data_IF_139881628498
#
_entry.id   IF_139881628498
#
_cell.length_a   1.000
_cell.length_b   1.000
_cell.length_c   1.000
_cell.angle_alpha   90.00
_cell.angle_beta   90.00
_cell.angle_gamma   90.00
#
_symmetry.space_group_name_H-M   'P 1'
#
loop_
_entity.id
_entity.type
_entity.pdbx_description
1 polymer ?
#
# COMPACT_ATOMS: atom_id res chain seq x y z
N UNK A 1 -23.99 0.83 -38.44
CA UNK A 1 -24.07 1.57 -36.72
C UNK A 1 -23.25 0.11 -36.25
N UNK A 2 -22.96 -0.84 -36.28
CA UNK A 2 -21.43 -1.84 -35.98
C UNK A 2 -20.51 -1.45 -35.48
N UNK A 3 -20.10 -0.95 -36.95
CA UNK A 3 -18.47 -0.28 -36.82
C UNK A 3 -18.67 0.60 -35.69
N UNK A 4 -18.67 1.69 -35.40
CA UNK A 4 -19.09 2.52 -34.05
C UNK A 4 -19.15 2.26 -32.68
N UNK A 5 -20.35 1.39 -32.53
CA UNK A 5 -20.65 0.50 -31.18
C UNK A 5 -19.24 -0.58 -30.89
N UNK A 6 -18.21 -1.25 -32.07
CA UNK A 6 -17.43 -2.03 -31.68
C UNK A 6 -15.99 -1.26 -31.39
N UNK A 7 -15.87 -0.28 -31.83
CA UNK A 7 -14.53 0.96 -31.43
C UNK A 7 -14.61 1.56 -30.56
N UNK A 8 -16.23 1.90 -29.81
CA UNK A 8 -16.24 2.57 -28.44
C UNK A 8 -16.11 1.54 -27.39
N UNK A 9 -16.83 -0.08 -27.71
CA UNK A 9 -16.13 -1.06 -26.85
C UNK A 9 -14.15 -1.16 -26.81
N UNK A 10 -14.22 -1.44 -27.34
CA UNK A 10 -12.42 -1.22 -27.98
C UNK A 10 -11.63 -0.50 -27.02
N UNK A 11 -12.01 0.93 -27.14
CA UNK A 11 -11.65 1.98 -26.25
C UNK A 11 -11.55 2.08 -24.98
N UNK A 12 -13.18 1.74 -24.34
CA UNK A 12 -13.30 1.33 -23.40
C UNK A 12 -12.66 0.39 -22.35
N UNK A 13 -12.63 -0.54 -23.38
CA UNK A 13 -11.81 -2.01 -22.62
C UNK A 13 -11.03 -1.66 -22.23
N UNK A 14 -9.66 -1.01 -23.20
CA UNK A 14 -8.41 -0.30 -23.03
C UNK A 14 -8.36 0.77 -21.75
N UNK A 15 -9.05 1.48 -21.29
CA UNK A 15 -9.35 2.54 -20.27
C UNK A 15 -9.58 1.86 -18.81
N UNK A 16 -10.28 0.93 -19.13
CA UNK A 16 -10.66 -0.13 -18.17
C UNK A 16 -8.98 -1.04 -17.52
N UNK A 17 -8.71 -1.36 -18.59
CA UNK A 17 -7.29 -2.35 -18.11
C UNK A 17 -6.29 -1.34 -17.83
N UNK A 18 -6.36 -0.07 -18.51
CA UNK A 18 -4.93 1.10 -18.22
C UNK A 18 -5.78 1.76 -16.34
N UNK A 19 -6.74 1.57 -16.04
CA UNK A 19 -6.77 1.93 -14.77
C UNK A 19 -6.62 0.38 -13.78
N UNK A 20 -7.19 -0.25 -13.96
CA UNK A 20 -7.01 -1.65 -13.47
C UNK A 20 -5.68 -1.62 -13.01
N UNK A 21 -4.32 -1.85 -14.14
CA UNK A 21 -2.83 -1.55 -14.18
C UNK A 21 -2.55 -0.84 -13.12
N UNK A 22 -3.12 1.06 -13.42
CA UNK A 22 -2.72 1.44 -12.08
C UNK A 22 -2.98 1.63 -11.24
N UNK A 23 -3.94 0.79 -10.93
CA UNK A 23 -4.69 0.56 -9.42
C UNK A 23 -3.79 -0.76 -8.71
N UNK A 24 -3.74 -1.60 -9.59
CA UNK A 24 -2.68 -2.65 -9.30
C UNK A 24 -1.12 -2.72 -8.79
N UNK A 25 -0.59 -1.74 -10.01
CA UNK A 25 0.76 -1.06 -9.44
C UNK A 25 0.71 -0.52 -8.20
N UNK A 26 -0.01 0.32 -8.11
CA UNK A 26 -0.20 1.11 -6.64
C UNK A 26 -0.82 0.47 -5.64
N UNK A 27 -1.09 -0.63 -6.03
CA UNK A 27 -1.48 -1.76 -4.65
C UNK A 27 0.17 -2.26 -4.26
N UNK A 28 0.43 -2.79 -5.47
CA UNK A 28 2.10 -3.21 -4.83
C UNK A 28 2.77 -2.80 -4.20
N UNK A 29 2.96 -1.38 -4.53
CA UNK A 29 3.52 -0.59 -4.14
C UNK A 29 3.45 -0.35 -2.49
N UNK A 30 2.00 -0.05 -1.87
CA UNK A 30 1.55 0.13 -0.96
C UNK A 30 2.10 -1.35 -0.08
N UNK A 31 1.73 -2.23 -0.81
CA UNK A 31 2.12 -3.76 -0.04
C UNK A 31 3.94 -4.19 0.07
N UNK A 32 4.39 -3.68 -0.63
CA UNK A 32 5.65 -3.57 -0.34
C UNK A 32 6.61 -2.52 0.72
N UNK A 33 5.92 -1.59 0.82
CA UNK A 33 6.04 -0.43 1.74
C UNK A 33 5.52 -1.01 3.33
N UNK A 34 4.29 -1.54 2.93
CA UNK A 34 3.96 -2.21 4.39
C UNK A 34 4.80 -3.67 5.07
N UNK A 35 5.38 -4.17 3.90
CA UNK A 35 6.14 -5.26 4.14
C UNK A 35 7.66 -5.01 4.90
N UNK A 36 7.97 -3.75 3.91
CA UNK A 36 9.30 -3.67 4.43
C UNK A 36 9.11 -3.20 6.06
N UNK A 37 8.49 -2.19 5.89
CA UNK A 37 8.17 -1.80 7.32
C UNK A 37 7.61 -2.58 8.61
N UNK A 38 6.77 -3.52 8.65
CA UNK A 38 6.27 -4.25 9.45
C UNK A 38 7.34 -5.59 9.67
N UNK A 39 8.09 -5.56 9.02
CA UNK A 39 9.47 -6.49 8.78
C UNK A 39 10.61 -6.10 9.56
N UNK A 40 10.72 -4.63 9.48
CA UNK A 40 11.72 -4.14 10.24
C UNK A 40 11.55 -3.80 11.44
N UNK A 41 10.42 -3.54 11.73
CA UNK A 41 9.33 -3.42 12.79
C UNK A 41 9.72 -4.64 14.09
N UNK A 42 9.26 -5.71 13.86
CA UNK A 42 9.30 -6.93 13.91
C UNK A 42 10.43 -7.17 14.38
N UNK A 43 11.28 -7.28 13.20
CA UNK A 43 13.11 -7.55 14.14
C UNK A 43 13.36 -7.04 15.01
N UNK A 44 13.01 -5.56 15.27
CA UNK A 44 13.48 -4.50 16.12
C UNK A 44 12.81 -4.74 17.38
N UNK A 45 11.41 -5.27 17.53
CA UNK A 45 10.45 -5.47 18.34
C UNK A 45 11.64 -6.90 19.33
N UNK A 46 11.61 -7.91 19.04
CA UNK A 46 12.12 -9.23 18.62
C UNK A 46 13.70 -9.03 19.15
N UNK A 47 14.24 -8.57 18.45
CA UNK A 47 15.47 -8.46 19.30
C UNK A 47 15.85 -7.55 20.78
N UNK A 48 14.51 -6.60 20.90
CA UNK A 48 14.39 -5.87 22.03
C UNK A 48 14.18 -6.71 23.06
N UNK A 49 13.10 -8.12 23.06
CA UNK A 49 12.86 -8.65 23.61
C UNK A 49 13.02 -10.15 23.94
N UNK A 50 13.85 -10.30 23.23
CA UNK A 50 14.34 -11.74 23.09
C UNK A 50 15.61 -11.89 23.23
N UNK A 51 16.36 -13.16 24.62
CA UNK A 51 17.92 -12.93 24.51
C UNK A 51 18.48 -13.57 23.67
N UNK A 52 17.86 -14.90 22.65
CA UNK A 52 18.30 -15.47 21.74
C UNK A 52 18.33 -15.02 20.72
N UNK A 53 17.37 -14.46 20.23
CA UNK A 53 17.43 -13.23 19.12
C UNK A 53 18.53 -12.20 18.90
N UNK A 54 18.51 -11.63 19.91
CA UNK A 54 20.03 -10.74 20.36
C UNK A 54 20.86 -11.37 19.98
N UNK A 55 21.44 -12.55 21.08
CA UNK A 55 22.72 -13.35 20.32
C UNK A 55 22.88 -13.91 19.19
N UNK A 56 21.84 -14.33 18.47
CA UNK A 56 22.05 -14.58 17.06
C UNK A 56 22.34 -12.97 15.93
N UNK A 57 21.87 -12.23 16.72
CA UNK A 57 21.88 -10.77 15.65
C UNK A 57 23.45 -10.54 15.98
N UNK A 58 23.68 -10.06 16.84
CA UNK A 58 25.11 -10.11 17.98
C UNK A 58 26.06 -10.96 16.83
N UNK A 59 25.80 -12.06 16.99
CA UNK A 59 26.90 -12.98 16.52
C UNK A 59 26.59 -12.85 14.62
N UNK A 60 25.81 -12.11 14.20
CA UNK A 60 26.15 -11.99 12.64
C UNK A 60 25.50 -10.82 12.63
N UNK A 61 26.22 -9.40 12.85
CA UNK A 61 26.20 -8.33 12.90
C UNK A 61 25.94 -7.77 11.57
N UNK A 62 27.15 -8.04 10.66
CA UNK A 62 27.16 -7.44 9.43
C UNK A 62 26.29 -7.82 8.49
N UNK A 63 25.54 -9.20 8.65
CA UNK A 63 24.44 -9.66 8.23
C UNK A 63 23.07 -8.92 8.42
N UNK A 64 23.21 -8.78 9.70
CA UNK A 64 21.92 -8.26 10.69
C UNK A 64 21.97 -6.41 10.48
N UNK A 65 23.23 -5.75 9.76
CA UNK A 65 23.18 -4.57 9.80
C UNK A 65 22.67 -4.42 8.09
N UNK A 66 23.03 -5.59 7.04
CA UNK A 66 22.81 -5.43 5.44
C UNK A 66 21.06 -5.43 5.29
N UNK A 67 20.88 -6.28 6.94
CA UNK A 67 19.06 -6.40 6.35
C UNK A 67 17.94 -5.47 6.84
N UNK A 68 18.62 -4.93 7.99
CA UNK A 68 17.69 -3.56 8.58
C UNK A 68 18.14 -2.34 7.35
N UNK A 69 18.84 -1.98 7.29
CA UNK A 69 19.20 -1.10 6.17
C UNK A 69 18.57 -1.12 5.05
N UNK A 70 18.07 -2.87 4.36
CA UNK A 70 17.62 -2.79 3.35
C UNK A 70 16.52 -2.64 3.26
N UNK A 71 15.77 -3.50 4.40
CA UNK A 71 14.54 -3.13 4.45
C UNK A 71 14.01 -1.70 4.54
N UNK A 72 14.85 -0.91 5.25
CA UNK A 72 14.66 0.67 5.19
C UNK A 72 14.98 1.28 4.21
N UNK A 73 15.81 0.82 3.62
CA UNK A 73 16.05 1.51 2.24
C UNK A 73 15.09 1.30 1.06
N UNK A 74 14.49 -0.30 1.18
CA UNK A 74 13.23 -0.13 0.41
C UNK A 74 12.37 0.00 0.79
N UNK A 75 11.47 0.41 2.15
CA UNK A 75 10.71 1.47 2.20
C UNK A 75 10.44 3.18 1.69
N UNK A 76 11.55 3.18 1.58
CA UNK A 76 11.80 4.94 1.49
C UNK A 76 11.82 5.21 -0.10
N UNK A 77 12.12 3.92 -0.77
CA UNK A 77 12.21 4.03 -2.35
C UNK A 77 10.49 3.67 -2.47
N UNK A 78 9.79 2.98 -1.88
CA UNK A 78 8.45 2.29 -1.98
C UNK A 78 7.60 3.33 -1.87
N UNK A 79 8.22 4.73 -0.66
CA UNK A 79 7.49 5.71 -0.43
C UNK A 79 7.49 6.41 -1.73
N UNK A 80 8.76 6.50 -2.39
CA UNK A 80 9.06 7.29 -3.16
C UNK A 80 8.24 7.17 -4.16
N UNK A 81 8.25 6.06 -4.59
CA UNK A 81 7.57 5.74 -6.33
C UNK A 81 6.05 5.98 -6.09
N UNK A 82 5.65 6.04 -4.65
CA UNK A 82 4.11 6.76 -4.66
C UNK A 82 3.72 7.48 -4.47
N UNK A 83 4.52 8.64 -3.80
CA UNK A 83 4.43 10.32 -4.00
C UNK A 83 5.14 11.10 -4.61
N UNK A 84 6.34 10.68 -5.10
CA UNK A 84 7.25 11.47 -5.95
C UNK A 84 6.28 11.78 -7.85
N UNK A 85 6.63 12.94 -7.73
CA UNK A 85 5.87 13.37 -8.86
C UNK A 85 6.28 12.91 -10.21
N UNK A 86 7.77 12.55 -9.97
CA UNK A 86 8.64 12.62 -10.91
C UNK A 86 7.92 10.50 -11.81
N UNK A 87 6.98 9.56 -11.05
CA UNK A 87 6.74 8.42 -11.57
C UNK A 87 5.62 8.74 -11.98
N UNK A 88 5.26 7.65 -13.22
CA UNK A 88 4.27 7.64 -13.94
C UNK A 88 2.80 6.93 -13.05
N UNK A 89 3.32 6.10 -12.28
CA UNK A 89 2.10 5.64 -10.79
C UNK A 89 2.36 5.96 -9.66
N UNK A 90 1.93 7.42 -9.33
CA UNK A 90 1.75 7.22 -7.92
C UNK A 90 0.39 8.19 -7.71
N UNK A 91 0.21 8.58 -6.67
CA UNK A 91 -1.14 8.64 -5.83
C UNK A 91 -1.74 9.78 -6.65
N UNK A 92 -1.23 10.69 -7.07
CA UNK A 92 -1.52 11.83 -7.75
C UNK A 92 -2.06 11.30 -9.15
N UNK A 93 -1.21 10.42 -9.77
CA UNK A 93 -1.24 10.01 -11.32
C UNK A 93 -3.05 8.85 -11.42
N UNK A 94 -2.93 7.83 -10.24
CA UNK A 94 -3.85 7.42 -10.10
C UNK A 94 -5.35 8.20 -10.05
N UNK A 95 -5.45 8.89 -9.05
CA UNK A 95 -6.31 9.65 -8.69
C UNK A 95 -6.49 10.51 -10.16
N UNK A 96 -5.90 10.82 -10.42
CA UNK A 96 -6.37 12.07 -12.03
C UNK A 96 -6.57 10.92 -13.05
N UNK A 97 -6.08 9.22 -13.05
CA UNK A 97 -6.52 8.66 -14.53
C UNK A 97 -8.33 8.24 -13.43
N UNK A 98 -8.81 7.98 -12.34
CA UNK A 98 -9.54 8.25 -12.11
C UNK A 98 -10.65 8.91 -12.37
N UNK A 99 -10.59 10.22 -12.27
CA UNK A 99 -10.96 11.22 -12.03
C UNK A 99 -11.65 11.35 -13.27
N UNK A 100 -10.19 11.39 -14.65
CA UNK A 100 -10.61 11.91 -16.02
C UNK A 100 -11.03 10.52 -16.69
N UNK A 101 -11.42 9.53 -16.20
CA UNK A 101 -11.98 8.38 -16.72
C UNK A 101 -13.33 7.77 -15.97
N UNK A 102 -13.50 8.91 -15.23
CA UNK A 102 -15.54 8.73 -14.02
C UNK A 102 -16.14 7.71 -14.63
N UNK A 103 -16.55 7.76 -15.84
CA UNK A 103 -17.56 7.11 -16.70
C UNK A 103 -17.44 5.28 -16.45
N UNK A 104 -15.97 4.97 -16.05
CA UNK A 104 -16.09 3.73 -15.34
C UNK A 104 -16.14 3.26 -14.40
N UNK A 105 -16.89 4.34 -13.40
CA UNK A 105 -17.49 3.92 -11.90
C UNK A 105 -19.08 4.36 -12.17
N UNK A 106 -19.74 4.44 -13.35
CA UNK A 106 -20.96 4.48 -13.86
C UNK A 106 -21.49 3.07 -13.64
N UNK A 107 -22.93 3.20 -13.13
CA UNK A 107 -23.67 2.08 -13.42
C UNK A 107 -23.82 1.02 -14.36
N UNK A 108 -23.80 1.75 -15.40
CA UNK A 108 -23.69 1.24 -16.64
C UNK A 108 -22.42 0.16 -16.81
N UNK A 109 -21.17 0.59 -16.85
CA UNK A 109 -19.98 0.53 -16.64
C UNK A 109 -19.49 -1.04 -15.25
N UNK A 110 -20.62 -0.63 -14.39
CA UNK A 110 -20.12 -1.43 -13.29
C UNK A 110 -21.47 -3.04 -13.35
N UNK A 111 -21.97 -2.75 -13.90
CA UNK A 111 -23.33 -3.66 -14.90
C UNK A 111 -22.48 -4.58 -15.74
N UNK A 112 -21.59 -4.01 -16.94
CA UNK A 112 -21.54 -4.84 -17.74
C UNK A 112 -20.12 -5.43 -17.49
N UNK A 113 -19.05 -4.83 -16.14
CA UNK A 113 -18.23 -5.42 -15.67
C UNK A 113 -18.34 -7.00 -14.95
N UNK A 114 -19.53 -6.87 -14.16
CA UNK A 114 -20.39 -7.88 -13.63
C UNK A 114 -21.14 -9.05 -14.51
N UNK A 115 -21.32 -8.61 -15.57
CA UNK A 115 -21.87 -9.20 -17.07
C UNK A 115 -21.16 -9.99 -17.39
N UNK A 116 -19.95 -9.25 -17.44
CA UNK A 116 -18.75 -10.12 -18.29
C UNK A 116 -18.00 -11.46 -17.36
N UNK A 117 -18.35 -10.70 -15.94
CA UNK A 117 -17.06 -11.65 -14.34
C UNK A 117 -18.29 -13.53 -13.92
N UNK A 118 -19.28 -13.35 -14.80
CA UNK A 118 -20.18 -14.33 -13.98
C UNK A 118 -21.33 -15.09 -15.05
N UNK A 119 -20.97 -15.72 -15.15
CA UNK A 119 -22.24 -16.54 -16.28
C UNK A 119 -23.46 -16.59 -15.52
N UNK A 120 -23.88 -16.52 -14.46
CA UNK A 120 -25.23 -16.60 -13.83
C UNK A 120 -25.68 -15.29 -13.08
N UNK A 121 -24.74 -13.94 -13.85
CA UNK A 121 -25.09 -12.76 -13.57
C UNK A 121 -26.89 -12.79 -13.51
N UNK A 122 -27.63 -12.96 -14.18
CA UNK A 122 -28.79 -12.39 -14.46
C UNK A 122 -29.75 -12.84 -13.61
N UNK A 123 -29.22 -13.64 -12.13
CA UNK A 123 -29.87 -14.06 -11.31
C UNK A 123 -29.80 -13.36 -10.26
N UNK A 124 -28.91 -12.37 -10.06
CA UNK A 124 -28.55 -11.65 -8.80
C UNK A 124 -28.20 -10.46 -9.29
N UNK A 125 -28.25 -9.89 -10.26
CA UNK A 125 -27.07 -8.15 -10.86
C UNK A 125 -28.54 -7.40 -10.88
N UNK A 126 -29.73 -7.47 -10.78
CA UNK A 126 -30.58 -6.62 -10.16
C UNK A 126 -30.95 -5.60 -8.57
N UNK A 127 -30.51 -6.92 -8.03
CA UNK A 127 -30.25 -7.46 -6.46
C UNK A 127 -28.54 -6.70 -5.88
N UNK A 128 -27.40 -6.82 -6.87
CA UNK A 128 -26.66 -5.99 -6.97
C UNK A 128 -26.53 -4.71 -7.19
N UNK A 129 -26.98 -4.38 -8.36
CA UNK A 129 -26.92 -2.94 -8.56
C UNK A 129 -28.16 -2.19 -7.57
N UNK A 130 -28.69 -2.54 -6.76
CA UNK A 130 -29.72 -1.64 -6.13
C UNK A 130 -28.78 -1.29 -5.06
N UNK A 131 -28.76 0.13 -4.70
CA UNK A 131 -27.92 0.74 -3.47
C UNK A 131 -26.62 1.46 -4.52
N UNK A 132 -26.46 1.04 -5.23
CA UNK A 132 -25.09 1.24 -5.82
C UNK A 132 -24.76 2.63 -6.01
N UNK A 133 -23.65 3.45 -5.69
CA UNK A 133 -23.16 4.85 -6.17
C UNK A 133 -22.22 5.48 -7.09
N UNK A 134 -22.56 6.26 -8.16
CA UNK A 134 -21.65 6.75 -8.75
C UNK A 134 -20.77 7.98 -8.28
N UNK A 135 -19.70 7.76 -8.15
CA UNK A 135 -18.32 8.88 -7.81
C UNK A 135 -18.79 10.00 -8.77
N UNK A 136 -18.85 10.96 -7.72
CA UNK A 136 -19.23 12.80 -8.47
C UNK A 136 -17.74 13.68 -8.47
N UNK A 137 -17.46 14.33 -9.08
CA UNK A 137 -16.07 15.57 -9.51
C UNK A 137 -16.13 15.82 -7.31
N UNK A 138 -17.36 16.02 -6.75
CA UNK A 138 -16.88 16.42 -5.65
C UNK A 138 -15.95 15.34 -4.31
N UNK A 139 -16.53 14.19 -4.73
CA UNK A 139 -15.70 12.98 -4.16
C UNK A 139 -14.59 12.91 -4.43
N UNK A 140 -14.04 13.15 -6.08
CA UNK A 140 -12.44 12.94 -6.35
C UNK A 140 -12.19 13.97 -6.12
N UNK A 141 -12.85 15.52 -5.96
CA UNK A 141 -11.74 16.16 -4.91
C UNK A 141 -11.72 16.37 -3.88
N UNK A 142 -12.54 15.60 -2.85
CA UNK A 142 -12.43 15.13 -1.65
C UNK A 142 -11.11 14.45 -0.99
N UNK A 143 -10.94 13.24 -2.31
CA UNK A 143 -9.83 12.49 -2.17
C UNK A 143 -8.55 13.25 -2.29
N UNK A 144 -8.76 14.28 -3.23
CA UNK A 144 -7.63 14.94 -3.36
C UNK A 144 -7.23 16.07 -1.83
N UNK A 145 -8.07 16.47 -1.55
CA UNK A 145 -8.24 17.23 0.07
C UNK A 145 -7.14 15.92 0.45
N UNK A 146 -7.20 14.87 0.88
CA UNK A 146 -7.04 14.11 1.88
C UNK A 146 -5.76 13.36 1.48
N UNK A 147 -5.06 13.22 0.23
CA UNK A 147 -3.94 13.21 -0.36
C UNK A 147 -2.62 14.03 0.35
N UNK A 148 -3.07 15.48 0.17
CA UNK A 148 -2.39 16.83 0.68
C UNK A 148 -1.48 16.53 1.66
N UNK A 149 -1.91 16.06 3.00
CA UNK A 149 -1.46 16.63 4.45
C UNK A 149 -0.38 15.07 4.53
N UNK A 150 -1.01 14.04 3.81
CA UNK A 150 0.04 12.70 3.62
C UNK A 150 1.40 13.08 2.76
N UNK A 151 1.02 13.76 1.39
CA UNK A 151 2.13 14.56 0.72
C UNK A 151 2.96 15.17 1.15
N UNK A 152 2.54 15.94 2.29
CA UNK A 152 3.06 17.32 2.95
C UNK A 152 4.04 16.09 3.71
N UNK A 153 3.77 15.38 4.77
CA UNK A 153 4.23 14.86 5.66
C UNK A 153 5.44 13.85 4.79
N UNK A 154 5.36 13.26 3.53
CA UNK A 154 6.68 12.85 2.79
C UNK A 154 7.67 13.63 2.52
N UNK A 155 6.79 14.78 1.81
CA UNK A 155 8.25 15.75 1.12
C UNK A 155 8.64 16.56 2.51
N UNK A 156 8.28 16.74 3.50
CA UNK A 156 8.98 17.42 4.69
C UNK A 156 9.60 16.59 5.64
N UNK A 157 9.44 15.10 5.59
CA UNK A 157 10.31 14.57 6.87
C UNK A 157 11.06 13.29 5.75
N UNK A 158 10.60 13.07 4.75
CA UNK A 158 10.52 11.49 4.09
C UNK A 158 11.48 11.60 2.88
N UNK A 159 11.51 12.34 1.85
CA UNK A 159 12.16 13.01 1.06
C UNK A 159 13.44 13.14 1.07
N UNK A 160 13.98 14.25 1.84
CA UNK A 160 15.21 14.66 2.32
C UNK A 160 16.22 13.38 2.70
N UNK A 161 15.50 12.49 3.41
CA UNK A 161 15.76 10.89 4.19
C UNK A 161 16.27 10.20 2.73
N UNK A 162 15.05 10.11 2.03
CA UNK A 162 15.75 9.22 0.81
C UNK A 162 16.57 9.76 -0.51
N UNK A 163 16.40 11.14 -0.38
CA UNK A 163 17.66 11.63 -1.64
C UNK A 163 18.75 11.89 -0.98
N UNK A 164 18.97 12.49 0.26
CA UNK A 164 20.29 12.59 1.21
C UNK A 164 21.29 11.54 1.36
N UNK A 165 20.43 10.11 1.87
CA UNK A 165 20.92 9.35 2.69
C UNK A 165 20.80 7.61 1.80
N UNK A 166 19.97 7.66 1.44
CA UNK A 166 19.50 6.52 0.13
C UNK A 166 20.25 6.63 -1.15
N UNK A 167 19.75 7.37 -1.86
CA UNK A 167 20.17 7.82 -3.41
C UNK A 167 21.06 8.13 -3.34
N UNK A 168 21.73 9.17 -3.16
CA UNK A 168 23.26 10.46 -2.86
C UNK A 168 24.31 9.92 -2.08
N UNK A 169 23.35 9.59 -0.77
CA UNK A 169 25.01 9.56 0.32
C UNK A 169 25.47 10.36 0.70
N UNK A 170 24.86 12.08 0.46
CA UNK A 170 25.58 13.65 0.33
C UNK A 170 25.44 13.56 1.58
N UNK A 171 25.22 12.75 2.71
CA UNK A 171 24.89 13.39 4.48
C UNK A 171 25.91 12.59 4.91
N UNK A 172 26.74 13.32 5.52
CA UNK A 172 27.70 12.65 6.80
C UNK A 172 26.16 11.68 8.40
N UNK A 173 26.78 10.92 9.20
CA UNK A 173 26.20 10.22 9.99
C UNK A 173 25.48 10.91 10.66
N UNK A 174 25.82 12.39 11.08
CA UNK A 174 25.66 13.24 12.01
C UNK A 174 24.28 13.84 11.55
N UNK A 175 24.23 14.23 10.27
CA UNK A 175 23.22 14.85 9.52
C UNK A 175 21.82 13.66 8.91
N UNK A 176 22.54 12.44 8.69
CA UNK A 176 21.34 10.97 8.57
C UNK A 176 20.74 11.17 9.78
N UNK A 177 21.68 11.11 11.17
CA UNK A 177 20.64 11.32 12.33
C UNK A 177 19.86 12.02 12.66
N UNK A 178 20.52 12.92 12.12
CA UNK A 178 18.69 14.43 12.94
C UNK A 178 17.53 14.32 11.28
N UNK A 179 18.12 13.95 10.48
CA UNK A 179 16.67 13.64 9.32
C UNK A 179 16.45 12.58 9.71
N UNK A 180 16.63 11.30 10.67
CA UNK A 180 15.79 10.27 11.31
C UNK A 180 15.22 10.67 12.18
N UNK A 181 15.87 11.69 13.61
CA UNK A 181 15.01 12.05 14.48
C UNK A 181 14.02 12.46 14.65
N UNK A 182 13.83 13.22 13.09
CA UNK A 182 12.82 14.13 12.55
C UNK A 182 11.71 13.04 12.06
N UNK A 183 11.62 11.49 12.07
CA UNK A 183 10.38 11.04 11.40
C UNK A 183 10.10 9.98 12.58
N UNK A 184 8.53 10.01 13.17
CA UNK A 184 8.22 8.79 13.80
C UNK A 184 7.51 7.74 13.29
N UNK A 185 7.93 7.03 14.11
CA UNK A 185 7.41 5.40 14.03
C UNK A 185 5.32 5.68 13.47
N UNK A 186 4.97 6.18 14.14
CA UNK A 186 3.44 6.35 14.26
C UNK A 186 3.08 7.13 13.08
N UNK A 187 4.08 8.22 12.17
CA UNK A 187 3.24 8.90 11.41
C UNK A 187 3.58 7.79 10.21
N UNK A 188 4.46 7.58 10.04
CA UNK A 188 4.82 6.45 9.02
C UNK A 188 3.69 5.23 8.82
N UNK A 189 3.05 4.69 10.37
CA UNK A 189 1.92 4.06 10.33
C UNK A 189 0.73 4.24 9.94
N UNK A 190 0.34 6.12 10.25
CA UNK A 190 -0.65 6.49 9.36
C UNK A 190 -0.32 6.62 7.72
N UNK A 191 1.21 7.34 7.08
CA UNK A 191 0.89 7.15 6.15
C UNK A 191 0.57 5.70 5.39
N UNK A 192 1.06 4.62 5.85
CA UNK A 192 0.80 3.29 5.19
C UNK A 192 -0.92 3.08 4.93
N UNK A 193 -1.44 3.08 6.43
CA UNK A 193 -2.99 3.05 6.63
C UNK A 193 -3.49 3.80 5.66
N UNK A 194 -3.16 5.06 5.46
CA UNK A 194 -3.99 5.76 4.29
C UNK A 194 -3.37 5.50 2.85
N UNK A 195 -2.47 4.93 3.03
CA UNK A 195 -2.66 4.27 1.69
C UNK A 195 -3.29 3.08 1.66
N UNK A 196 -3.65 2.22 2.15
CA UNK A 196 -4.39 0.86 1.78
C UNK A 196 -6.15 2.06 2.08
N UNK A 197 -6.35 2.45 2.95
CA UNK A 197 -7.49 3.06 2.56
C UNK A 197 -7.94 3.95 1.93
N UNK A 198 -7.22 4.41 0.90
CA UNK A 198 -7.42 5.07 -0.90
C UNK A 198 -6.95 4.19 -1.69
N UNK A 199 -6.26 2.82 -1.45
CA UNK A 199 -6.56 1.74 -2.43
C UNK A 199 -7.91 1.25 -2.07
N UNK A 200 -8.67 0.82 -1.28
CA UNK A 200 -9.66 0.11 -0.75
C UNK A 200 -11.16 1.00 -1.03
N UNK A 201 -11.20 2.62 -1.21
CA UNK A 201 -11.86 3.59 -1.57
C UNK A 201 -12.09 3.21 -3.38
N UNK A 202 -10.63 3.53 -4.07
CA UNK A 202 -11.19 3.45 -4.94
C UNK A 202 -11.27 2.12 -5.90
N UNK A 203 -10.71 0.92 -5.00
CA UNK A 203 -11.30 0.00 -5.38
C UNK A 203 -12.71 -1.31 -5.54
N UNK A 204 -13.17 -0.49 -4.18
CA UNK A 204 -14.62 -1.08 -4.15
C UNK A 204 -15.22 0.35 -4.64
N UNK A 205 -15.19 1.35 -5.14
CA UNK A 205 -15.63 2.27 -5.82
C UNK A 205 -15.79 1.56 -7.33
N UNK A 206 -15.00 1.29 -7.71
CA UNK A 206 -14.77 0.57 -8.88
C UNK A 206 -15.30 -1.29 -8.85
N UNK A 207 -15.15 -1.66 -8.27
CA UNK A 207 -15.77 -3.13 -8.67
C UNK A 207 -17.17 -3.29 -7.78
N UNK A 208 -17.30 -2.70 -6.77
CA UNK A 208 -18.59 -2.68 -5.85
C UNK A 208 -19.37 -1.48 -6.22
N UNK A 209 -19.09 -0.70 -6.39
CA UNK A 209 -20.21 0.19 -6.76
C UNK A 209 -20.34 1.07 -5.25
N UNK A 210 -19.33 0.94 -4.27
CA UNK A 210 -19.33 1.92 -2.91
C UNK A 210 -19.19 3.18 -3.72
N UNK A 211 -19.88 3.61 -1.92
CA UNK A 211 -19.07 5.40 -1.83
C UNK A 211 -17.77 5.65 -1.82
N UNK A 212 -17.47 6.33 -2.82
CA UNK A 212 -15.85 6.81 -2.97
C UNK A 212 -15.28 7.72 -1.54
N UNK A 213 -15.30 7.10 -0.76
CA UNK A 213 -14.78 7.45 0.43
C UNK A 213 -14.21 6.90 1.31
N UNK A 214 -12.52 7.19 1.87
CA UNK A 214 -11.30 6.90 2.36
C UNK A 214 -12.12 6.54 4.10
N UNK A 215 -12.43 5.50 4.34
CA UNK A 215 -12.05 4.88 5.47
C UNK A 215 -10.86 5.38 6.79
N UNK A 216 -11.54 6.61 7.72
CA UNK A 216 -10.79 7.09 8.95
C UNK A 216 -10.31 6.39 9.96
N UNK A 217 -10.68 5.23 10.17
CA UNK A 217 -9.83 3.78 11.01
C UNK A 217 -8.60 3.44 10.99
N UNK A 218 -7.70 3.89 9.85
CA UNK A 218 -6.67 4.10 9.53
C UNK A 218 -6.07 5.29 10.34
N UNK A 219 -6.28 6.15 10.97
CA UNK A 219 -5.38 7.35 11.57
C UNK A 219 -5.46 6.80 13.28
N UNK A 220 -5.75 5.78 13.61
CA UNK A 220 -5.62 5.15 14.65
C UNK A 220 -5.04 3.42 14.46
N UNK A 221 -3.39 3.41 14.79
CA UNK A 221 -2.95 2.13 14.33
C UNK A 221 -2.98 1.25 14.90
N UNK A 222 -3.60 1.67 16.42
CA UNK A 222 -4.00 0.13 17.30
C UNK A 222 -5.31 -0.13 16.78
N UNK A 223 -6.12 0.35 16.21
CA UNK A 223 -7.72 -0.18 15.36
C UNK A 223 -7.43 -0.29 14.31
N UNK A 224 -6.59 0.28 13.77
CA UNK A 224 -6.51 -0.25 12.25
C UNK A 224 -5.93 -1.80 11.60
N UNK A 225 -5.20 -2.33 12.90
CA UNK A 225 -5.01 -4.35 12.77
C UNK A 225 -5.83 -4.51 12.34
N UNK A 226 -6.90 -4.45 12.16
CA UNK A 226 -8.21 -5.22 11.72
C UNK A 226 -8.42 -5.39 10.29
N UNK A 227 -8.15 -4.18 9.46
CA UNK A 227 -8.75 -4.24 7.96
C UNK A 227 -7.71 -3.77 7.28
N UNK A 228 -6.87 -4.68 7.02
CA UNK A 228 -5.95 -4.70 5.40
C UNK A 228 -6.41 -5.76 4.76
N UNK A 229 -6.23 -5.77 3.80
CA UNK A 229 -6.83 -6.57 2.54
C UNK A 229 -6.04 -8.26 2.42
N UNK A 230 -6.46 -9.18 2.93
CA UNK A 230 -6.53 -10.68 2.57
C UNK A 230 -7.01 -11.63 1.62
N UNK A 231 -6.24 -11.51 0.53
CA UNK A 231 -7.55 -12.34 -0.97
C UNK A 231 -7.53 -14.31 0.19
N UNK A 232 -6.72 -14.72 0.61
CA UNK A 232 -6.79 -15.78 1.62
C UNK A 232 -6.87 -15.78 2.95
N UNK A 233 -7.52 -15.61 3.71
CA UNK A 233 -7.52 -16.06 5.12
C UNK A 233 -7.71 -14.58 6.18
N UNK A 234 -8.11 -14.67 7.24
CA UNK A 234 -7.89 -13.53 8.27
C UNK A 234 -7.13 -12.48 8.61
N UNK A 235 -5.61 -12.99 7.34
CA UNK A 235 -4.72 -11.85 8.37
C UNK A 235 -4.03 -11.20 7.36
N UNK A 236 -4.46 -9.84 7.54
CA UNK A 236 -3.62 -8.75 6.73
C UNK A 236 -2.61 -8.40 6.77
N UNK A 237 -1.63 -7.98 5.66
CA UNK A 237 -0.26 -7.98 5.22
C UNK A 237 0.53 -7.66 6.19
N UNK A 238 0.13 -7.35 7.13
CA UNK A 238 0.81 -6.78 8.58
C UNK A 238 0.60 -7.83 9.38
N UNK A 239 0.15 -8.91 9.83
CA UNK A 239 -0.28 -9.51 10.50
C UNK A 239 0.33 -11.17 10.15
N UNK A 240 0.56 -11.10 8.73
CA UNK A 240 1.58 -12.17 8.03
C UNK A 240 2.85 -11.92 7.74
N UNK A 241 3.35 -11.11 7.22
CA UNK A 241 4.36 -10.87 8.01
C UNK A 241 5.28 -10.54 9.07
N UNK A 242 4.64 -10.12 9.94
CA UNK A 242 4.65 -10.36 11.41
C UNK A 242 4.93 -11.60 12.04
N UNK A 243 4.13 -12.51 11.73
CA UNK A 243 3.84 -14.03 11.98
C UNK A 243 5.30 -14.77 11.16
N UNK A 244 4.75 -14.48 9.77
CA UNK A 244 6.54 -15.15 9.49
C UNK A 244 7.33 -14.45 9.63
N UNK A 245 7.84 -13.49 9.83
CA UNK A 245 9.18 -12.78 10.65
C UNK A 245 9.34 -13.60 12.11
N UNK A 246 8.57 -13.90 12.79
CA UNK A 246 8.31 -14.37 14.12
C UNK A 246 9.20 -16.21 13.89
N UNK A 247 8.27 -16.57 13.02
CA UNK A 247 8.34 -18.13 12.62
C UNK A 247 10.32 -18.37 11.88
N UNK A 248 10.37 -17.04 11.23
CA UNK A 248 11.75 -17.40 10.55
C UNK A 248 12.97 -17.42 12.11
N UNK A 249 12.77 -16.47 12.77
CA UNK A 249 13.52 -16.34 14.12
C UNK A 249 13.42 -17.11 14.86
N UNK A 250 12.25 -17.88 14.84
CA UNK A 250 12.05 -19.10 15.71
C UNK A 250 12.72 -20.53 15.33
N UNK A 251 13.15 -20.57 13.85
CA UNK A 251 13.96 -21.27 13.14
C UNK A 251 15.55 -21.22 13.28
N UNK A 252 15.24 -20.05 13.58
CA UNK A 252 16.87 -19.43 13.35
C UNK A 252 17.68 -20.06 14.85
N UNK A 253 17.36 -19.39 15.39
CA UNK A 253 17.25 -19.44 17.17
C UNK A 253 17.20 -21.21 17.38
N UNK A 254 16.48 -21.75 16.95
CA UNK A 254 16.52 -22.88 16.72
C UNK A 254 17.63 -24.00 16.53
N UNK A 255 18.02 -23.66 15.49
CA UNK A 255 19.07 -24.28 14.82
C UNK A 255 20.25 -23.60 15.62
N UNK A 256 20.37 -22.36 15.96
CA UNK A 256 21.87 -22.29 16.58
C UNK A 256 22.06 -22.97 18.02
N UNK A 257 20.85 -24.05 18.38
CA UNK A 257 21.20 -24.93 19.81
C UNK A 257 21.71 -26.04 19.21
N UNK A 258 21.54 -26.34 17.85
CA UNK A 258 21.72 -27.85 17.74
C UNK A 258 23.44 -28.05 17.25
N UNK A 259 23.70 -26.67 16.69
CA UNK A 259 25.56 -26.82 16.46
C UNK A 259 26.31 -26.42 17.79
N UNK A 260 25.67 -26.48 19.11
CA UNK A 260 26.82 -26.42 20.14
C UNK A 260 26.90 -27.56 21.01
N UNK A 261 26.60 -29.00 20.45
CA UNK A 261 26.71 -30.06 20.89
C UNK A 261 28.11 -30.41 19.95
#
# INVERSE_FOLDING_TARGET
>A
MSNLTNAMSADYSQLEREFENRLQVFCDEVEAANQYFFAFMTLHAEYAQRAEVRTLFDNHDLVTRTLLSSLQAALFLALGRIFDDRSRHTIHSLLKCANENRRLFSHIALRARKERAAANWAEWIEAFMEGKHEPTDQHFRELRKQIKPHRQVYAEKLDAIRDKWFAHRDSDKDEANKLFAVTSIDQIEKLLGFLIAFHQALWKAYHDGEPLVVDQSYKNPTEARTHLWAPQGDFTIQKRITKQTKEFLDRATSGSKSLAH
#
